data_IF_275904571510
#
_entry.id   IF_275904571510
#
_cell.length_a   1.000
_cell.length_b   1.000
_cell.length_c   1.000
_cell.angle_alpha   90.00
_cell.angle_beta   90.00
_cell.angle_gamma   90.00
#
_symmetry.space_group_name_H-M   'P 1'
#
loop_
_entity.id
_entity.type
_entity.pdbx_description
1 polymer ?
#
# COMPACT_ATOMS: atom_id res chain seq x y z
N UNK A 1 10.92 3.46 4.25
CA UNK A 1 10.04 4.24 4.57
C UNK A 1 8.86 4.44 4.09
N UNK A 2 7.86 3.40 4.47
CA UNK A 2 6.00 3.42 3.62
C UNK A 2 5.18 4.88 3.84
N UNK A 3 4.23 4.70 2.93
CA UNK A 3 3.54 6.00 3.22
C UNK A 3 2.33 5.54 2.68
N UNK A 4 1.04 5.41 3.21
CA UNK A 4 -0.02 5.36 2.29
C UNK A 4 -0.99 6.62 2.22
N UNK A 5 -1.58 6.69 0.75
CA UNK A 5 -2.03 7.73 0.05
C UNK A 5 -3.04 7.94 1.03
N UNK A 6 -4.07 8.82 1.13
CA UNK A 6 -5.01 9.54 1.81
C UNK A 6 -5.71 10.62 0.58
N UNK A 7 -4.99 11.22 -0.05
CA UNK A 7 -5.50 11.78 -0.41
C UNK A 7 -7.38 11.49 -1.13
N UNK A 8 -7.73 12.80 -1.84
CA UNK A 8 -8.93 11.84 -2.89
C UNK A 8 -8.70 10.90 -3.44
N UNK A 9 -8.08 10.71 -4.30
CA UNK A 9 -7.65 9.66 -5.68
C UNK A 9 -6.63 8.76 -5.16
N UNK A 10 -6.22 8.80 -4.09
CA UNK A 10 -5.14 7.96 -2.98
C UNK A 10 -4.86 6.51 -3.52
N UNK A 11 -5.33 5.98 -4.46
CA UNK A 11 -5.20 4.04 -4.23
C UNK A 11 -3.82 4.02 -4.40
N UNK A 12 -3.07 3.84 -3.88
CA UNK A 12 -1.86 3.71 -3.32
C UNK A 12 -0.97 3.81 -2.26
N UNK A 13 0.50 3.19 -2.44
CA UNK A 13 1.28 3.18 -1.20
C UNK A 13 2.91 3.94 -1.88
N UNK A 14 3.60 4.44 -1.51
CA UNK A 14 4.80 5.20 -1.58
C UNK A 14 5.73 4.38 -0.79
N UNK A 15 6.89 3.82 -1.59
CA UNK A 15 7.81 3.31 -0.78
C UNK A 15 9.22 4.29 -1.15
N UNK A 16 9.69 4.66 0.21
CA UNK A 16 11.44 5.34 -0.02
C UNK A 16 12.19 4.57 0.79
N UNK A 17 13.54 4.83 0.36
CA UNK A 17 14.84 4.92 1.36
C UNK A 17 14.67 5.23 2.33
N UNK A 18 15.95 4.88 3.68
CA UNK A 18 16.06 6.06 4.39
C UNK A 18 16.52 7.53 4.50
N UNK A 19 17.08 7.84 3.17
CA UNK A 19 18.12 8.66 2.98
C UNK A 19 17.11 9.44 1.76
N UNK A 20 15.17 9.38 1.69
CA UNK A 20 14.27 9.77 1.30
C UNK A 20 14.35 9.56 -0.37
N UNK A 21 15.13 8.85 -1.15
CA UNK A 21 14.92 8.52 -2.56
C UNK A 21 14.23 7.36 -2.50
N UNK A 22 13.20 8.08 -3.65
CA UNK A 22 12.15 7.34 -4.17
C UNK A 22 12.50 5.61 -4.64
N UNK A 23 11.83 4.81 -4.16
CA UNK A 23 11.98 3.41 -4.64
C UNK A 23 10.98 2.64 -5.37
N UNK A 24 9.48 3.17 -5.02
CA UNK A 24 8.16 2.32 -6.07
C UNK A 24 7.29 3.17 -5.28
N UNK A 25 6.25 2.68 -6.43
CA UNK A 25 4.46 2.72 -5.89
C UNK A 25 4.03 1.32 -5.58
N UNK A 26 3.32 1.38 -5.03
CA UNK A 26 2.56 -0.24 -4.73
C UNK A 26 0.75 0.07 -4.99
N UNK A 27 0.21 -0.62 -6.00
CA UNK A 27 -1.08 0.07 -6.76
C UNK A 27 -0.95 0.94 -7.84
N UNK A 28 -1.99 1.47 -7.91
CA UNK A 28 -2.12 2.01 -9.38
C UNK A 28 -2.80 3.18 -8.81
N UNK A 29 -2.10 4.46 -9.03
CA UNK A 29 -2.86 6.00 -8.53
C UNK A 29 -3.78 6.05 -9.44
N UNK A 30 -5.02 6.73 -9.09
CA UNK A 30 -5.97 7.31 -8.95
C UNK A 30 -6.97 6.43 -10.06
N UNK A 31 -6.88 4.90 -9.54
CA UNK A 31 -7.46 3.41 -9.61
C UNK A 31 -8.95 3.70 -9.29
N UNK A 32 -10.40 3.38 -9.58
CA UNK A 32 -11.31 2.87 -8.61
C UNK A 32 -11.32 2.28 -7.53
N UNK A 33 -11.79 2.36 -6.28
CA UNK A 33 -11.69 1.77 -5.05
C UNK A 33 -12.88 0.67 -4.92
N UNK A 34 -11.50 -0.70 -5.30
CA UNK A 34 -12.94 -1.87 -5.18
C UNK A 34 -11.89 -2.72 -4.01
N UNK A 35 -12.76 -3.09 -3.11
CA UNK A 35 -12.02 -4.33 -2.02
C UNK A 35 -11.28 -6.01 -2.76
N UNK A 36 -11.84 -5.97 -3.62
CA UNK A 36 -11.01 -7.38 -4.20
C UNK A 36 -10.26 -6.79 -5.34
N UNK A 37 -9.80 -5.52 -5.92
CA UNK A 37 -8.61 -5.17 -6.35
C UNK A 37 -7.26 -5.18 -6.04
N UNK A 38 -6.62 -6.09 -6.51
CA UNK A 38 -4.85 -6.28 -5.95
C UNK A 38 -4.29 -4.81 -5.88
N UNK A 39 -4.81 -3.93 -6.37
CA UNK A 39 -4.11 -2.47 -7.46
C UNK A 39 -4.36 -1.31 -6.40
N UNK A 40 -6.23 -1.65 -6.52
CA UNK A 40 -6.62 0.04 -5.54
C UNK A 40 -7.06 -0.01 -4.20
N UNK A 41 -5.43 0.66 -3.71
CA UNK A 41 -5.49 0.59 -2.62
C UNK A 41 -6.52 1.93 -1.90
N UNK A 42 -7.54 1.35 -1.22
CA UNK A 42 -8.45 2.46 -0.85
C UNK A 42 -8.36 2.95 0.44
N UNK A 43 -6.92 4.58 0.66
CA UNK A 43 -6.50 5.12 1.31
C UNK A 43 -6.64 4.34 2.97
N UNK A 44 -4.95 3.77 3.17
CA UNK A 44 -4.68 2.63 4.24
C UNK A 44 -4.08 3.40 5.41
N UNK A 45 -4.80 3.15 6.14
CA UNK A 45 -4.75 3.60 7.44
C UNK A 45 -3.38 3.27 8.38
N UNK A 46 -2.83 2.42 8.23
CA UNK A 46 -1.69 1.66 8.92
C UNK A 46 -1.24 0.77 7.94
N UNK A 47 0.37 0.84 8.13
CA UNK A 47 1.17 -0.11 7.26
C UNK A 47 2.26 -0.99 8.44
N UNK A 48 1.81 -2.28 9.05
CA UNK A 48 2.80 -3.39 9.54
C UNK A 48 3.91 -3.99 8.80
N UNK A 49 5.02 -4.11 8.76
CA UNK A 49 5.85 -4.67 7.86
C UNK A 49 6.64 -6.37 9.15
N UNK A 50 6.45 -7.08 8.51
CA UNK A 50 6.56 -8.41 9.01
C UNK A 50 8.36 -8.82 8.38
N UNK A 51 9.14 -8.82 8.56
CA UNK A 51 10.57 -9.16 7.82
C UNK A 51 11.24 -10.26 7.87
N UNK A 52 10.25 -10.87 8.85
CA UNK A 52 10.95 -12.84 8.39
C UNK A 52 9.95 -13.58 7.73
N UNK A 53 8.90 -12.68 7.46
CA UNK A 53 7.96 -13.40 6.17
C UNK A 53 8.06 -12.66 5.07
N UNK A 54 8.52 -10.73 5.01
CA UNK A 54 9.32 -10.15 3.95
C UNK A 54 7.62 -9.63 3.28
N UNK A 55 6.59 -9.62 4.32
CA UNK A 55 5.33 -9.02 4.31
C UNK A 55 5.23 -7.68 4.47
N UNK A 56 4.16 -6.63 3.80
CA UNK A 56 3.93 -5.91 4.01
C UNK A 56 2.06 -6.02 4.76
N UNK A 57 1.60 -5.74 5.79
CA UNK A 57 0.17 -5.49 6.02
C UNK A 57 -0.43 -4.43 6.00
N UNK A 58 -1.26 -4.06 5.06
CA UNK A 58 -2.00 -2.85 4.60
C UNK A 58 -3.62 -2.79 5.53
N UNK A 59 -3.46 -1.68 6.39
CA UNK A 59 -5.04 -1.71 6.88
C UNK A 59 -5.98 -0.68 6.19
N UNK A 60 -6.34 -1.55 5.17
CA UNK A 60 -7.25 -0.82 4.00
C UNK A 60 -8.62 -1.07 4.30
N UNK A 61 -8.79 0.35 5.04
CA UNK A 61 -10.25 0.18 5.89
C UNK A 61 -10.91 1.28 5.08
N UNK A 62 -10.50 3.04 5.35
CA UNK A 62 -10.80 3.74 5.02
C UNK A 62 -11.99 3.85 4.04
N UNK A 63 -11.93 2.75 2.75
CA UNK A 63 -12.75 2.97 1.83
C UNK A 63 -12.70 1.41 1.38
N UNK A 64 -11.57 0.83 1.15
CA UNK A 64 -11.55 -0.40 1.35
C UNK A 64 -12.35 -1.61 2.51
N UNK A 65 -12.52 -2.80 2.65
CA UNK A 65 -12.80 -3.47 3.85
C UNK A 65 -12.02 -4.74 4.28
N UNK A 66 -10.51 -4.78 3.99
CA UNK A 66 -9.74 -5.77 4.26
C UNK A 66 -8.22 -4.99 5.06
N UNK A 67 -7.82 -5.95 5.05
CA UNK A 67 -6.49 -6.29 5.43
C UNK A 67 -5.67 -7.10 3.79
N UNK A 68 -4.61 -6.00 3.34
CA UNK A 68 -4.34 -6.51 1.92
C UNK A 68 -2.39 -6.91 2.64
N UNK A 69 -2.32 -8.13 2.19
CA UNK A 69 -0.65 -8.72 2.24
C UNK A 69 0.10 -8.37 0.78
N UNK A 70 0.98 -7.70 1.02
CA UNK A 70 2.01 -7.35 -0.05
C UNK A 70 4.03 -7.65 0.19
N UNK A 71 3.92 -8.46 -0.89
CA UNK A 71 5.71 -8.90 -0.43
C UNK A 71 6.49 -7.40 -0.92
N UNK A 72 7.23 -7.00 0.39
CA UNK A 72 8.30 -6.13 0.42
C UNK A 72 9.35 -6.13 -0.34
N UNK A 73 10.04 -7.22 -0.86
CA UNK A 73 10.70 -6.99 -2.01
C UNK A 73 10.12 -6.49 -3.23
N UNK A 74 8.91 -6.84 -3.61
CA UNK A 74 8.30 -6.33 -5.38
C UNK A 74 7.28 -5.67 -5.15
N UNK A 75 6.46 -5.55 -4.47
CA UNK A 75 4.90 -4.44 -3.75
C UNK A 75 4.14 -5.45 -4.57
N UNK A 76 3.88 -6.64 -4.86
CA UNK A 76 3.16 -7.41 -5.28
C UNK A 76 1.89 -7.86 -4.62
N UNK A 77 0.93 -8.23 -4.74
CA UNK A 77 -0.12 -8.10 -3.50
C UNK A 77 -0.27 -10.14 -3.66
#
# INVERSE_FOLDING_TARGET
>A
VWIGGNGGPDSHVLVFSRDGDYIRTVGVPGEEFDSNSTTAFGRVAEIAIDEEAGEAYFADGYVNKRVAVVDVATGAF
#
